data_IF_908736000845
#
_entry.id   IF_908736000845
#
_cell.length_a   1.000
_cell.length_b   1.000
_cell.length_c   1.000
_cell.angle_alpha   90.00
_cell.angle_beta   90.00
_cell.angle_gamma   90.00
#
_symmetry.space_group_name_H-M   'P 1'
#
loop_
_entity.id
_entity.type
_entity.pdbx_description
1 polymer ?
#
# COMPACT_ATOMS: atom_id res chain seq x y z
N UNK A 1 3.76 -21.06 -15.00
CA UNK A 1 4.08 -20.06 -13.62
C UNK A 1 2.96 -19.51 -13.23
N UNK A 2 2.74 -19.89 -11.78
CA UNK A 2 1.42 -18.75 -11.42
C UNK A 2 2.29 -17.89 -10.20
N UNK A 3 2.08 -16.58 -10.24
CA UNK A 3 2.44 -15.74 -9.25
C UNK A 3 1.09 -15.20 -8.59
N UNK A 4 1.18 -15.30 -7.27
CA UNK A 4 0.15 -14.85 -6.21
C UNK A 4 0.52 -13.81 -5.30
N UNK A 5 -0.46 -12.72 -5.69
CA UNK A 5 -0.46 -11.57 -5.10
C UNK A 5 -1.13 -11.79 -4.09
N UNK A 6 -0.99 -11.51 -2.82
CA UNK A 6 -1.93 -11.45 -1.59
C UNK A 6 -1.42 -9.66 -1.09
N UNK A 7 -2.17 -9.34 -0.43
CA UNK A 7 -2.22 -8.22 0.40
C UNK A 7 -1.65 -7.89 1.88
N UNK A 8 -1.71 -7.00 2.37
CA UNK A 8 -1.19 -6.40 2.98
C UNK A 8 -0.53 -7.53 4.58
N UNK A 9 0.59 -7.42 4.54
CA UNK A 9 0.87 -8.52 6.47
C UNK A 9 1.54 -7.32 7.05
N UNK A 10 0.87 -7.43 8.33
CA UNK A 10 1.22 -6.79 9.61
C UNK A 10 1.40 -7.52 10.70
N UNK A 11 2.67 -7.85 11.07
CA UNK A 11 2.80 -8.81 11.96
C UNK A 11 2.71 -8.56 13.09
N UNK A 12 2.58 -6.79 13.92
CA UNK A 12 2.48 -6.61 14.87
C UNK A 12 2.03 -7.11 16.07
N UNK A 13 0.46 -7.65 15.93
CA UNK A 13 -0.81 -8.51 16.68
C UNK A 13 -0.71 -9.71 16.77
N UNK A 14 0.05 -10.32 15.77
CA UNK A 14 -0.02 -12.07 15.34
C UNK A 14 0.66 -12.58 16.96
N UNK A 15 -0.34 -13.81 16.95
CA UNK A 15 0.06 -14.99 18.04
C UNK A 15 0.54 -15.59 17.40
N UNK A 16 2.12 -16.78 18.09
CA UNK A 16 2.59 -17.89 17.75
C UNK A 16 1.42 -18.80 16.97
N UNK A 17 0.30 -19.54 18.11
CA UNK A 17 -0.28 -19.84 17.58
C UNK A 17 -1.15 -19.95 16.59
N UNK A 18 -1.47 -18.50 15.68
CA UNK A 18 -2.02 -18.26 14.70
C UNK A 18 -0.82 -18.53 13.38
N UNK A 19 0.39 -18.46 13.38
CA UNK A 19 1.26 -18.78 12.61
C UNK A 19 0.70 -20.60 12.29
N UNK A 20 1.04 -21.57 12.62
CA UNK A 20 0.44 -22.81 12.14
C UNK A 20 -0.87 -22.92 11.32
N UNK A 21 -1.86 -22.37 11.99
CA UNK A 21 -3.03 -21.91 11.21
C UNK A 21 -3.17 -21.95 9.77
N UNK A 22 -2.36 -19.84 9.38
CA UNK A 22 -2.05 -19.56 8.49
C UNK A 22 -1.10 -20.22 7.63
N UNK A 23 -0.26 -21.32 7.95
CA UNK A 23 0.93 -22.07 7.43
C UNK A 23 0.05 -23.20 7.00
N UNK A 24 -0.73 -23.97 7.71
CA UNK A 24 -1.45 -24.88 6.73
C UNK A 24 -2.40 -24.47 5.58
N UNK A 25 -2.83 -23.07 6.09
CA UNK A 25 -4.51 -22.77 4.96
C UNK A 25 -3.13 -22.60 3.63
N UNK A 26 -2.21 -21.74 3.76
CA UNK A 26 -1.20 -21.68 2.52
C UNK A 26 -0.64 -22.74 1.84
N UNK A 27 -0.56 -24.23 2.54
CA UNK A 27 -0.15 -24.94 2.04
C UNK A 27 -0.62 -25.33 1.87
N UNK A 28 -1.63 -26.03 1.86
CA UNK A 28 -2.79 -26.57 1.05
C UNK A 28 -3.43 -26.19 -0.35
N UNK A 29 -2.97 -24.70 -0.74
CA UNK A 29 -3.53 -24.32 -1.79
C UNK A 29 -2.04 -23.65 -3.16
N UNK A 30 -0.77 -24.04 -2.36
CA UNK A 30 0.44 -23.86 -3.37
C UNK A 30 0.92 -25.07 -3.73
N UNK A 31 0.90 -24.98 -5.01
CA UNK A 31 1.43 -26.17 -5.70
C UNK A 31 2.94 -25.83 -5.91
N UNK A 32 4.13 -26.85 -6.38
CA UNK A 32 5.26 -26.98 -6.35
C UNK A 32 5.88 -25.64 -7.14
N UNK A 33 4.99 -25.03 -8.30
CA UNK A 33 6.01 -24.21 -9.08
C UNK A 33 5.18 -22.72 -9.09
N UNK A 34 4.42 -22.23 -7.60
CA UNK A 34 3.58 -21.44 -7.42
C UNK A 34 4.31 -20.55 -6.44
N UNK A 35 4.66 -18.95 -6.82
CA UNK A 35 5.15 -18.07 -6.24
C UNK A 35 4.22 -17.52 -5.57
N UNK A 36 4.46 -17.28 -4.52
CA UNK A 36 3.54 -16.37 -3.49
C UNK A 36 4.23 -14.73 -2.58
N UNK A 37 3.42 -13.86 -3.04
CA UNK A 37 4.09 -12.57 -2.94
C UNK A 37 3.17 -11.93 -2.02
N UNK A 38 3.76 -10.69 -1.27
CA UNK A 38 2.89 -10.35 -0.63
C UNK A 38 3.77 -8.89 0.05
N UNK A 39 2.82 -7.80 0.63
CA UNK A 39 3.62 -6.84 0.84
C UNK A 39 3.74 -7.09 2.11
N UNK A 40 5.05 -6.77 2.81
CA UNK A 40 5.26 -6.73 4.30
C UNK A 40 5.66 -5.34 4.94
N UNK A 41 4.58 -4.71 4.95
CA UNK A 41 3.89 -3.63 5.75
C UNK A 41 4.63 -2.77 6.56
N UNK A 42 4.84 -3.58 7.88
CA UNK A 42 6.17 -3.40 9.26
C UNK A 42 6.85 -4.27 9.29
N UNK A 43 8.18 -3.24 9.31
CA UNK A 43 9.50 -3.95 9.44
C UNK A 43 9.37 -4.44 10.48
N UNK A 44 10.75 -5.75 10.24
CA UNK A 44 10.98 -6.74 11.34
C UNK A 44 11.86 -5.70 12.25
N UNK A 45 11.63 -6.01 13.46
CA UNK A 45 12.48 -4.97 14.36
C UNK A 45 12.26 -5.61 15.78
N UNK A 46 13.73 -5.19 16.42
CA UNK A 46 13.49 -5.03 18.36
C UNK A 46 13.43 -3.81 18.48
N UNK A 47 14.38 -3.00 18.08
CA UNK A 47 14.84 -1.16 18.04
C UNK A 47 13.52 -0.93 18.63
N UNK A 48 13.83 0.42 19.38
CA UNK A 48 12.75 1.24 20.29
C UNK A 48 12.92 2.71 19.72
N UNK A 49 14.14 3.24 18.59
CA UNK A 49 14.14 4.49 17.91
C UNK A 49 12.93 4.73 17.19
N UNK A 50 12.17 4.66 17.13
CA UNK A 50 11.17 5.28 16.44
C UNK A 50 11.09 7.06 15.23
N UNK A 51 10.57 6.92 14.24
CA UNK A 51 10.60 7.91 13.59
C UNK A 51 9.69 9.04 13.86
N UNK A 52 9.53 9.97 13.95
CA UNK A 52 8.38 10.67 14.18
C UNK A 52 7.80 11.31 12.58
N UNK A 53 6.61 10.46 12.56
CA UNK A 53 5.49 10.81 11.45
C UNK A 53 4.40 11.31 11.68
N UNK A 54 3.64 11.31 10.67
CA UNK A 54 1.94 11.45 10.86
C UNK A 54 1.41 10.03 10.85
N UNK A 55 0.61 9.77 11.43
CA UNK A 55 -0.24 8.25 11.64
C UNK A 55 1.13 7.27 12.74
N UNK A 56 0.46 6.03 13.29
CA UNK A 56 1.20 4.90 13.82
C UNK A 56 2.45 4.44 13.55
N UNK A 57 3.53 4.53 14.08
CA UNK A 57 4.74 3.52 14.00
C UNK A 57 4.29 1.82 14.38
N UNK A 58 4.15 1.07 13.23
CA UNK A 58 3.98 0.08 13.25
C UNK A 58 5.83 -1.05 13.15
N UNK A 59 5.34 -1.92 13.78
CA UNK A 59 6.19 -2.90 13.90
C UNK A 59 6.58 -4.48 13.76
N UNK A 60 6.90 -5.55 13.45
CA UNK A 60 6.56 -6.95 14.03
C UNK A 60 8.35 -6.94 14.87
N UNK A 61 8.09 -7.76 16.24
CA UNK A 61 8.85 -8.58 16.66
C UNK A 61 9.68 -9.91 15.78
N UNK A 62 11.37 -9.68 16.17
CA UNK A 62 12.66 -10.41 15.15
C UNK A 62 11.48 -12.30 15.43
N UNK A 63 11.42 -12.89 16.86
CA UNK A 63 11.35 -13.58 17.31
C UNK A 63 9.86 -14.23 16.53
N UNK A 64 8.86 -13.45 16.67
CA UNK A 64 7.40 -13.90 15.93
C UNK A 64 8.01 -13.67 14.29
N UNK A 65 8.70 -12.84 13.64
CA UNK A 65 8.63 -12.77 12.39
C UNK A 65 9.28 -13.72 11.68
N UNK A 66 10.45 -14.13 12.55
CA UNK A 66 11.32 -15.63 12.26
C UNK A 66 10.54 -17.07 11.67
N UNK A 67 9.79 -16.90 13.31
CA UNK A 67 9.07 -18.26 13.26
C UNK A 67 7.81 -18.14 11.63
N UNK A 68 6.83 -16.88 11.73
CA UNK A 68 6.32 -16.45 10.50
C UNK A 68 7.25 -16.74 8.97
N UNK A 69 7.98 -16.59 8.81
CA UNK A 69 9.24 -16.26 7.87
C UNK A 69 9.25 -18.14 7.32
N UNK A 70 9.43 -18.80 8.66
CA UNK A 70 9.77 -19.89 8.23
C UNK A 70 8.77 -21.03 7.86
N UNK A 71 7.32 -20.81 8.44
CA UNK A 71 6.53 -21.80 8.37
C UNK A 71 6.02 -21.28 7.71
N UNK A 72 5.41 -19.80 7.41
CA UNK A 72 4.43 -19.56 6.30
C UNK A 72 4.71 -19.35 4.40
N UNK A 73 4.18 -20.17 3.90
CA UNK A 73 5.15 -20.20 2.06
C UNK A 73 4.97 -18.79 1.21
N UNK A 74 5.35 -17.63 2.05
CA UNK A 74 5.43 -17.00 1.09
C UNK A 74 7.12 -16.86 0.69
N UNK A 75 7.10 -16.46 -0.95
CA UNK A 75 8.41 -16.71 -1.23
C UNK A 75 8.66 -15.27 -1.39
N UNK A 76 8.45 -14.05 -2.02
CA UNK A 76 8.66 -12.91 -2.30
C UNK A 76 7.98 -11.80 -1.39
N UNK A 77 8.77 -11.12 -0.91
CA UNK A 77 7.94 -9.85 0.37
C UNK A 77 8.01 -8.28 -0.74
N UNK A 78 7.16 -7.56 -1.10
CA UNK A 78 7.58 -6.05 -1.39
C UNK A 78 7.41 -5.11 -0.38
N UNK A 79 8.38 -4.58 -0.05
CA UNK A 79 8.90 -3.66 1.34
C UNK A 79 8.58 -2.18 0.82
N UNK A 80 8.39 -1.82 0.12
CA UNK A 80 7.69 -0.30 -0.89
C UNK A 80 6.69 -0.19 -0.05
N UNK A 81 6.29 0.58 0.76
CA UNK A 81 5.09 0.89 1.69
C UNK A 81 5.52 2.15 2.64
N UNK A 82 4.78 2.88 2.97
CA UNK A 82 4.75 3.88 4.23
C UNK A 82 5.25 3.73 5.49
N UNK A 83 5.37 2.32 6.09
CA UNK A 83 5.79 1.88 7.36
C UNK A 83 7.06 1.63 7.48
N UNK A 84 8.07 1.14 6.29
CA UNK A 84 9.29 0.30 5.88
C UNK A 84 10.37 0.89 7.12
N UNK A 85 10.11 2.38 7.45
CA UNK A 85 10.92 3.34 7.72
C UNK A 85 10.52 4.09 9.29
N UNK A 86 9.60 2.78 9.52
CA UNK A 86 8.85 3.20 11.54
C UNK A 86 9.79 3.42 11.91
N UNK A 87 11.15 2.51 12.11
CA UNK A 87 11.88 2.53 13.10
C UNK A 87 13.00 2.61 12.18
N UNK A 88 13.04 3.99 11.29
CA UNK A 88 14.56 4.64 10.71
C UNK A 88 15.43 3.62 10.24
N UNK A 89 16.31 4.03 10.20
CA UNK A 89 17.66 3.02 9.39
C UNK A 89 17.96 1.43 9.63
N UNK A 90 17.11 1.15 11.75
CA UNK A 90 17.81 0.03 11.82
C UNK A 90 16.72 -0.78 11.84
N UNK A 91 15.63 -0.32 11.83
CA UNK A 91 14.36 -1.05 11.51
C UNK A 91 14.53 -1.48 9.67
N UNK A 92 14.43 -1.05 8.98
CA UNK A 92 15.21 -1.02 7.37
C UNK A 92 16.14 -2.57 7.51
N UNK A 93 17.23 -2.02 7.94
CA UNK A 93 18.85 -3.40 8.25
C UNK A 93 18.07 -4.62 8.54
N UNK A 94 17.79 -4.73 10.04
CA UNK A 94 17.04 -5.70 10.30
C UNK A 94 15.83 -6.16 9.77
N UNK A 95 15.47 -5.89 9.32
CA UNK A 95 14.25 -6.28 8.29
C UNK A 95 15.15 -7.45 7.06
N UNK A 96 15.96 -6.21 6.16
CA UNK A 96 16.27 -7.07 5.33
C UNK A 96 17.60 -8.33 5.67
N UNK A 97 18.55 -7.84 6.82
CA UNK A 97 19.25 -8.80 7.26
C UNK A 97 17.95 -10.69 7.26
N UNK A 98 17.14 -10.01 8.06
CA UNK A 98 16.10 -11.14 8.71
C UNK A 98 15.81 -11.66 7.06
N UNK A 99 14.81 -11.08 5.97
CA UNK A 99 14.94 -11.92 5.14
C UNK A 99 15.83 -12.63 4.23
N UNK A 100 16.82 -11.78 4.14
CA UNK A 100 18.12 -12.82 3.82
C UNK A 100 18.52 -13.96 4.41
N UNK A 101 18.61 -14.19 5.58
CA UNK A 101 18.90 -14.73 6.68
C UNK A 101 18.14 -16.09 6.25
N UNK A 102 16.47 -15.76 6.16
CA UNK A 102 15.49 -17.13 6.05
C UNK A 102 15.22 -17.35 4.61
N UNK A 103 16.31 -17.13 3.67
CA UNK A 103 16.40 -17.30 2.14
C UNK A 103 15.14 -16.47 1.64
N UNK A 104 14.62 -15.58 1.84
CA UNK A 104 13.11 -15.01 1.38
C UNK A 104 13.54 -13.98 0.63
N UNK A 105 13.36 -13.65 -0.85
CA UNK A 105 13.74 -12.92 -1.48
C UNK A 105 12.93 -11.25 -1.66
N UNK A 106 12.78 -10.49 -1.90
CA UNK A 106 12.43 -9.10 -1.65
C UNK A 106 12.67 -7.69 -2.88
N UNK A 107 11.73 -6.93 -2.80
CA UNK A 107 12.25 -5.76 -3.68
C UNK A 107 11.48 -4.51 -2.89
N UNK A 108 11.91 -3.48 -3.44
CA UNK A 108 11.31 -1.96 -3.10
C UNK A 108 11.64 -1.15 -1.60
N UNK A 109 12.34 -1.87 -0.96
CA UNK A 109 13.56 -0.96 -0.31
C UNK A 109 14.96 -1.37 -0.35
N UNK A 110 15.82 -0.75 0.54
CA UNK A 110 17.15 -0.65 0.16
C UNK A 110 17.78 0.37 1.52
N UNK A 111 19.34 0.37 1.76
CA UNK A 111 20.09 0.99 2.36
C UNK A 111 21.15 2.03 1.01
N UNK A 112 20.71 1.70 0.38
CA UNK A 112 20.60 3.16 -0.80
C UNK A 112 19.55 3.63 -1.70
N UNK A 113 19.54 4.89 -2.19
CA UNK A 113 18.62 4.72 -3.41
C UNK A 113 18.26 3.71 -4.13
N UNK A 114 19.65 3.40 -4.66
CA UNK A 114 19.78 2.19 -5.69
C UNK A 114 19.09 1.21 -5.80
N UNK A 115 19.70 0.63 -4.46
CA UNK A 115 19.53 -0.64 -3.75
C UNK A 115 17.54 -0.61 -3.48
N UNK A 116 16.81 0.40 -2.95
CA UNK A 116 15.66 0.59 -2.69
C UNK A 116 14.91 0.30 -4.71
N UNK A 117 15.82 1.20 -5.65
CA UNK A 117 14.98 1.24 -6.59
C UNK A 117 15.11 -0.29 -7.82
N UNK A 118 16.24 -1.49 -6.98
CA UNK A 118 16.35 -2.10 -7.55
C UNK A 118 15.10 -3.31 -7.77
N UNK A 119 14.91 -3.76 -8.59
CA UNK A 119 13.57 -4.40 -9.04
C UNK A 119 13.93 -6.28 -9.10
N UNK A 120 13.20 -7.06 -8.59
CA UNK A 120 13.33 -8.47 -8.20
C UNK A 120 12.71 -9.45 -10.08
N UNK A 121 14.31 -9.52 -10.68
CA UNK A 121 14.06 -10.28 -11.46
C UNK A 121 13.89 -12.24 -11.58
N UNK A 122 12.73 -12.81 -12.10
CA UNK A 122 12.83 -14.02 -11.54
C UNK A 122 12.02 -14.56 -13.03
N UNK A 123 12.64 -15.52 -13.66
CA UNK A 123 12.34 -15.66 -14.71
C UNK A 123 11.74 -15.18 -16.25
N UNK A 124 12.14 -14.18 -16.38
CA UNK A 124 12.20 -13.11 -17.30
C UNK A 124 10.98 -12.51 -16.96
N UNK A 125 10.50 -12.10 -15.42
CA UNK A 125 9.60 -11.45 -15.19
C UNK A 125 10.43 -10.70 -14.12
N UNK A 126 10.12 -9.46 -14.34
CA UNK A 126 10.57 -8.38 -13.59
C UNK A 126 9.34 -7.49 -12.49
N UNK A 127 9.29 -7.65 -11.44
CA UNK A 127 8.91 -6.96 -10.07
C UNK A 127 9.42 -6.03 -9.45
N UNK A 128 8.77 -4.89 -9.99
CA UNK A 128 9.39 -3.23 -9.56
C UNK A 128 8.37 -3.11 -7.79
N UNK A 129 9.02 -2.60 -7.07
CA UNK A 129 7.57 -2.45 -5.68
C UNK A 129 8.06 -0.86 -5.69
N UNK A 130 7.13 0.09 -5.15
CA UNK A 130 7.08 1.61 -5.69
C UNK A 130 5.98 1.64 -4.46
N UNK A 131 6.17 2.66 -3.48
CA UNK A 131 5.29 3.35 -2.85
C UNK A 131 5.06 4.74 -2.78
N UNK A 132 3.94 5.76 -2.41
CA UNK A 132 3.72 7.04 -2.81
C UNK A 132 4.87 7.50 -1.56
N UNK A 133 5.09 8.46 -1.79
CA UNK A 133 5.84 8.97 -0.74
C UNK A 133 4.88 9.97 0.64
N UNK A 134 5.04 9.11 1.58
CA UNK A 134 5.10 9.71 3.31
C UNK A 134 6.41 9.55 3.31
N UNK A 135 6.73 9.00 4.92
CA UNK A 135 7.92 9.54 5.80
C UNK A 135 9.17 7.92 5.85
N UNK A 136 8.88 7.42 4.25
CA UNK A 136 9.37 6.36 3.88
C UNK A 136 10.42 6.56 2.83
N UNK A 137 10.00 7.10 1.47
CA UNK A 137 11.09 7.22 0.67
C UNK A 137 12.49 7.15 0.58
N UNK A 138 13.25 6.56 -0.12
CA UNK A 138 14.98 6.91 0.22
C UNK A 138 15.22 8.19 -0.91
N UNK A 139 15.70 9.06 -0.22
CA UNK A 139 16.55 10.42 -0.69
C UNK A 139 17.27 10.24 -1.63
N UNK A 140 17.90 10.95 -2.68
CA UNK A 140 19.10 10.89 -3.46
C UNK A 140 20.52 9.97 -3.24
N UNK A 141 20.37 10.27 -1.93
CA UNK A 141 21.64 9.94 -0.80
C UNK A 141 21.34 9.09 0.37
N UNK A 142 19.74 8.89 0.38
CA UNK A 142 19.13 7.81 1.90
C UNK A 142 19.05 6.59 1.33
N UNK A 143 18.61 5.98 2.36
CA UNK A 143 17.49 4.89 2.37
C UNK A 143 16.29 4.36 2.56
N UNK A 144 15.49 3.86 2.23
CA UNK A 144 14.12 3.68 2.36
C UNK A 144 13.71 2.88 1.50
N UNK A 145 12.46 3.29 0.69
CA UNK A 145 11.37 2.64 0.21
C UNK A 145 11.87 3.30 -1.52
N UNK A 146 11.38 2.26 -2.42
CA UNK A 146 11.38 2.80 -3.97
C UNK A 146 9.97 4.14 -4.22
N UNK A 147 10.51 5.15 -4.48
CA UNK A 147 9.40 6.01 -4.71
C UNK A 147 8.22 5.50 -6.07
N UNK A 148 7.06 6.29 -5.99
CA UNK A 148 6.58 6.28 -7.56
C UNK A 148 6.48 7.72 -7.79
N UNK A 149 7.40 8.53 -7.85
CA UNK A 149 7.85 9.67 -8.35
C UNK A 149 7.68 9.49 -10.16
N UNK A 150 7.21 9.70 -10.79
CA UNK A 150 6.85 9.71 -12.42
C UNK A 150 8.40 9.68 -13.33
N UNK A 151 9.48 10.97 -12.65
CA UNK A 151 10.41 11.01 -13.89
C UNK A 151 11.46 9.72 -13.07
N UNK A 152 11.39 9.21 -11.99
CA UNK A 152 12.09 7.56 -11.41
C UNK A 152 11.30 6.87 -12.14
N UNK A 153 9.92 6.53 -12.27
CA UNK A 153 9.39 5.54 -13.01
C UNK A 153 9.90 5.30 -14.18
N UNK A 154 9.71 6.65 -14.84
CA UNK A 154 10.12 6.80 -16.59
C UNK A 154 11.44 5.31 -16.99
N UNK A 155 12.61 6.45 -15.94
CA UNK A 155 14.02 5.12 -16.16
C UNK A 155 13.65 4.17 -15.54
N UNK A 156 12.95 3.76 -14.35
CA UNK A 156 13.36 2.16 -14.07
C UNK A 156 12.69 1.09 -14.94
N UNK A 157 11.13 1.71 -15.34
CA UNK A 157 10.65 0.64 -16.06
C UNK A 157 11.58 1.04 -17.72
N UNK A 158 11.72 1.70 -18.45
CA UNK A 158 12.57 1.97 -19.61
C UNK A 158 13.47 1.15 -19.76
N UNK A 159 14.61 0.97 -18.37
CA UNK A 159 15.58 0.32 -18.40
C UNK A 159 15.60 -1.31 -18.28
N UNK A 160 14.09 -1.83 -17.11
CA UNK A 160 13.43 -3.05 -17.02
C UNK A 160 12.94 -3.42 -18.19
N UNK A 161 12.43 -3.09 -19.05
CA UNK A 161 11.81 -3.45 -20.29
C UNK A 161 13.15 -4.30 -21.21
N UNK A 162 14.93 -3.57 -20.74
CA UNK A 162 15.51 -4.08 -21.43
C UNK A 162 16.10 -5.46 -21.30
N UNK A 163 15.57 -5.53 -19.91
CA UNK A 163 16.18 -7.21 -19.15
C UNK A 163 15.19 -8.25 -19.06
N UNK A 164 13.43 -7.73 -19.20
CA UNK A 164 12.74 -8.66 -18.89
C UNK A 164 11.68 -8.23 -20.27
N UNK A 165 10.86 -9.77 -20.49
CA UNK A 165 9.91 -10.11 -21.71
C UNK A 165 8.07 -9.23 -20.81
N UNK A 166 8.26 -9.35 -19.09
CA UNK A 166 7.07 -8.64 -18.28
C UNK A 166 7.51 -8.17 -17.15
N UNK A 167 6.89 -7.02 -17.17
CA UNK A 167 6.93 -6.11 -16.03
C UNK A 167 5.28 -6.29 -15.27
N UNK A 168 5.85 -6.34 -14.29
CA UNK A 168 4.60 -6.29 -12.91
C UNK A 168 5.21 -5.21 -12.12
N UNK A 169 4.22 -3.87 -11.83
CA UNK A 169 4.39 -3.36 -10.65
C UNK A 169 3.71 -3.24 -9.51
N UNK A 170 4.00 -3.61 -8.19
CA UNK A 170 3.59 -3.70 -6.79
C UNK A 170 3.69 -2.08 -5.96
N UNK A 171 2.37 -1.37 -6.26
CA UNK A 171 2.70 0.07 -5.66
C UNK A 171 1.58 0.23 -4.61
N UNK A 172 2.21 0.96 -3.02
CA UNK A 172 1.67 0.92 -2.32
C UNK A 172 1.29 2.57 -2.13
N UNK A 173 0.21 2.84 -2.65
CA UNK A 173 -0.76 3.90 -1.85
C UNK A 173 -1.94 4.10 -2.65
N UNK A 174 -2.50 5.16 -2.82
CA UNK A 174 -4.13 5.42 -2.82
C UNK A 174 -4.64 6.33 -1.19
N UNK A 175 -5.54 6.45 -1.53
CA UNK A 175 -6.48 6.55 0.24
C UNK A 175 -7.25 5.66 0.95
N UNK A 176 -6.41 5.75 2.14
CA UNK A 176 -7.05 5.10 3.22
C UNK A 176 -8.58 4.71 3.75
N UNK A 177 -9.09 3.93 3.76
CA UNK A 177 -10.91 3.35 3.86
C UNK A 177 -11.38 3.23 2.54
N UNK A 178 -10.53 4.02 1.33
CA UNK A 178 -11.49 3.89 0.37
C UNK A 178 -11.19 2.98 -1.17
N UNK A 179 -12.20 2.25 -1.34
CA UNK A 179 -12.28 1.20 -2.52
C UNK A 179 -12.19 1.43 -3.66
N UNK A 180 -12.32 2.41 -4.12
CA UNK A 180 -11.76 3.34 -5.28
C UNK A 180 -10.74 4.59 -4.98
N UNK A 181 -10.22 3.71 -6.46
CA UNK A 181 -9.18 4.98 -6.73
C UNK A 181 -9.31 6.50 -7.03
N UNK A 182 -8.90 7.31 -6.66
CA UNK A 182 -8.65 8.85 -7.26
C UNK A 182 -8.58 9.26 -8.42
N UNK A 183 -9.19 10.04 -9.22
CA UNK A 183 -8.90 10.15 -10.59
C UNK A 183 -7.40 10.65 -10.88
N UNK A 184 -6.30 11.28 -9.89
CA UNK A 184 -5.26 11.40 -10.58
C UNK A 184 -4.39 10.37 -9.70
N UNK A 185 -4.72 9.27 -8.95
CA UNK A 185 -4.19 7.90 -8.71
C UNK A 185 -4.49 7.35 -10.11
N UNK A 186 -5.84 6.73 -10.80
CA UNK A 186 -6.09 6.25 -11.59
C UNK A 186 -4.74 6.51 -12.98
N UNK A 187 -4.94 7.64 -12.94
CA UNK A 187 -4.04 8.79 -13.99
C UNK A 187 -2.57 7.83 -13.68
N UNK A 188 -1.96 7.95 -12.82
CA UNK A 188 -0.49 7.59 -12.44
C UNK A 188 -0.60 6.01 -13.03
N UNK A 189 -1.62 4.87 -12.55
CA UNK A 189 -1.75 4.02 -12.99
C UNK A 189 -1.60 3.46 -14.56
N UNK A 190 -2.13 4.52 -15.19
CA UNK A 190 -2.21 4.41 -16.70
C UNK A 190 -0.86 4.78 -17.18
N UNK A 191 -0.61 5.87 -16.43
CA UNK A 191 1.07 6.20 -17.34
C UNK A 191 1.95 5.27 -16.46
N UNK A 192 2.11 4.68 -15.65
CA UNK A 192 2.97 3.03 -15.33
C UNK A 192 2.61 2.20 -16.77
N UNK A 193 1.62 1.87 -17.06
CA UNK A 193 1.07 1.27 -17.82
C UNK A 193 1.98 1.56 -19.35
N UNK A 194 1.55 2.93 -19.66
CA UNK A 194 1.74 3.31 -20.49
C UNK A 194 3.26 3.42 -21.01
N UNK A 195 4.37 3.89 -19.98
CA UNK A 195 5.63 3.53 -20.00
C UNK A 195 6.32 2.78 -19.79
N UNK A 196 5.66 1.35 -19.79
CA UNK A 196 5.76 -0.06 -20.22
C UNK A 196 5.65 -1.23 -18.68
N UNK A 197 4.71 -0.65 -18.17
CA UNK A 197 3.96 -1.86 -17.15
C UNK A 197 3.08 -2.87 -18.06
N UNK A 198 3.05 -4.59 -17.67
CA UNK A 198 1.98 -5.39 -18.34
C UNK A 198 0.96 -5.48 -17.21
N UNK A 199 1.46 -5.63 -15.94
CA UNK A 199 0.29 -5.72 -14.95
C UNK A 199 0.53 -4.64 -13.68
N UNK A 200 -0.60 -4.17 -12.87
CA UNK A 200 0.09 -3.56 -11.66
C UNK A 200 -1.16 -3.90 -10.57
N UNK A 201 -0.50 -4.18 -9.88
CA UNK A 201 -0.97 -4.86 -8.12
C UNK A 201 -1.02 -3.75 -7.19
N UNK A 202 -2.14 -2.95 -7.08
CA UNK A 202 -2.04 -1.73 -5.91
C UNK A 202 -2.30 -2.51 -4.34
N UNK A 203 -1.79 -1.97 -3.20
CA UNK A 203 -2.00 -1.73 -1.52
C UNK A 203 -1.93 -0.68 -1.49
N UNK A 204 -2.14 -0.87 0.13
CA UNK A 204 -2.42 0.45 1.19
C UNK A 204 -3.82 0.73 1.86
N UNK A 205 -5.04 0.99 1.06
CA UNK A 205 -6.45 1.29 1.32
C UNK A 205 -6.60 0.80 2.29
N UNK A 206 -5.85 -0.70 2.60
CA UNK A 206 -6.81 -1.36 4.04
C UNK A 206 -7.95 -2.24 3.75
N UNK A 207 -8.37 -1.96 2.29
CA UNK A 207 -9.88 -1.79 1.50
C UNK A 207 -9.90 -3.00 0.54
N UNK A 208 -10.33 -3.90 0.08
CA UNK A 208 -10.28 -4.66 -1.37
C UNK A 208 -10.78 -3.27 -2.45
N UNK A 209 -10.49 -3.50 -3.48
CA UNK A 209 -11.26 -2.43 -4.69
C UNK A 209 -11.73 -3.67 -5.98
N UNK A 210 -11.59 -2.56 -6.87
CA UNK A 210 -12.60 -3.13 -8.50
C UNK A 210 -10.75 -3.58 -9.43
N UNK A 211 -11.39 -3.67 -10.01
CA UNK A 211 -9.76 -3.65 -11.49
C UNK A 211 -10.28 -3.02 -12.61
N UNK A 212 -8.90 -2.58 -13.82
CA UNK A 212 -9.72 -2.03 -15.21
C UNK A 212 -8.84 -2.57 -15.96
N UNK A 213 -9.53 -3.28 -17.01
CA UNK A 213 -8.64 -3.37 -18.69
C UNK A 213 -8.21 -1.77 -19.11
N UNK A 214 -6.46 -1.53 -18.73
CA UNK A 214 -6.39 -0.99 -19.48
C UNK A 214 -5.03 -0.86 -20.38
N UNK A 215 -5.26 -0.37 -22.09
CA UNK A 215 -4.51 -0.51 -22.35
C UNK A 215 -4.50 -1.83 -22.66
N UNK A 216 -5.20 -3.15 -23.42
CA UNK A 216 -4.89 -4.63 -22.83
C UNK A 216 -4.23 -5.01 -21.67
N UNK A 217 -3.64 -4.36 -20.92
CA UNK A 217 -3.07 -4.91 -19.09
C UNK A 217 -3.98 -4.81 -18.46
N UNK A 218 -3.75 -5.26 -17.36
CA UNK A 218 -4.43 -5.45 -15.76
C UNK A 218 -4.16 -4.62 -15.03
N UNK A 219 -5.05 -3.87 -14.06
CA UNK A 219 -4.54 -2.71 -13.23
C UNK A 219 -5.85 -3.38 -12.18
N UNK A 220 -5.07 -3.88 -10.62
CA UNK A 220 -6.01 -3.78 -9.48
C UNK A 220 -5.65 -2.86 -8.72
N UNK A 221 -6.60 -2.26 -8.27
CA UNK A 221 -6.37 -0.55 -7.31
C UNK A 221 -6.58 -1.09 -5.95
N UNK A 222 -6.49 -2.28 -5.15
CA UNK A 222 -6.35 -2.44 -4.05
C UNK A 222 -6.92 -3.90 -4.29
N UNK A 223 -6.04 -4.91 -3.07
CA UNK A 223 -6.13 -6.03 -2.71
C UNK A 223 -6.45 -6.40 -1.55
N UNK A 224 -6.51 -5.27 -0.71
CA UNK A 224 -6.68 -5.05 0.94
C UNK A 224 -6.12 -5.68 1.52
N UNK A 225 -5.74 -6.27 2.87
CA UNK A 225 -5.20 -6.95 4.19
C UNK A 225 -4.77 -8.09 4.07
N UNK A 226 -4.43 -8.79 4.22
CA UNK A 226 -4.30 -10.08 4.06
C UNK A 226 -3.87 -10.82 5.36
N UNK A 227 -3.14 -10.58 6.03
CA UNK A 227 -2.62 -10.51 7.19
C UNK A 227 -2.37 -9.26 8.43
N UNK A 228 -3.35 -8.90 8.90
CA UNK A 228 -3.71 -7.36 9.38
C UNK A 228 -4.01 -7.37 10.84
N UNK A 229 -3.69 -8.19 11.32
CA UNK A 229 -4.59 -8.26 12.69
C UNK A 229 -4.70 -7.01 13.59
N UNK A 230 -5.75 -6.42 13.97
CA UNK A 230 -6.06 -5.01 14.79
C UNK A 230 -7.26 -5.62 15.82
N UNK A 231 -7.42 -5.31 16.88
CA UNK A 231 -8.11 -6.00 17.82
C UNK A 231 -9.50 -4.50 18.07
N UNK A 232 -9.16 -3.54 17.21
CA UNK A 232 -10.24 -1.85 16.98
C UNK A 232 -10.67 -2.47 15.53
N UNK A 233 -10.14 -2.65 14.21
CA UNK A 233 -10.60 -3.06 13.34
C UNK A 233 -10.91 -3.78 12.94
N UNK A 234 -12.22 -4.54 13.04
CA UNK A 234 -12.99 -5.90 12.65
C UNK A 234 -14.36 -5.25 11.85
N UNK A 235 -14.20 -4.26 11.07
CA UNK A 235 -15.55 -4.09 9.64
C UNK A 235 -15.07 -5.42 8.68
N UNK A 236 -15.87 -5.23 8.25
CA UNK A 236 -16.42 -6.09 6.85
C UNK A 236 -15.17 -5.38 5.41
N UNK A 237 -14.94 -4.42 5.50
CA UNK A 237 -13.87 -3.51 4.79
C UNK A 237 -12.72 -3.99 5.27
N UNK A 238 -12.29 -4.03 6.53
CA UNK A 238 -10.72 -4.34 7.26
C UNK A 238 -10.51 -5.49 6.92
N UNK A 239 -11.83 -6.59 7.39
CA UNK A 239 -10.96 -8.17 7.49
C UNK A 239 -10.96 -9.01 5.89
N UNK A 240 -11.91 -8.62 4.77
CA UNK A 240 -11.67 -8.63 3.37
C UNK A 240 -10.91 -8.27 2.36
N UNK A 241 -10.05 -9.18 1.83
CA UNK A 241 -8.81 -9.32 0.75
C UNK A 241 -9.55 -10.26 -0.46
N UNK A 242 -8.85 -9.92 -1.12
CA UNK A 242 -8.58 -11.21 -2.55
C UNK A 242 -6.92 -11.47 -2.77
N UNK A 243 -6.50 -11.99 -3.27
CA UNK A 243 -5.28 -12.84 -4.10
C UNK A 243 -5.41 -12.37 -5.29
N UNK A 244 -4.91 -11.71 -5.97
CA UNK A 244 -4.80 -11.79 -7.72
C UNK A 244 -3.44 -13.26 -8.01
N UNK A 245 -4.30 -14.08 -8.35
CA UNK A 245 -3.01 -15.01 -9.48
C UNK A 245 -2.37 -15.06 -10.58
N UNK A 246 -1.67 -14.29 -11.13
CA UNK A 246 -1.37 -14.00 -12.87
C UNK A 246 -1.04 -15.29 -13.28
N UNK A 247 -1.17 -15.49 -13.98
CA UNK A 247 -0.45 -16.81 -15.00
C UNK A 247 0.31 -16.33 -16.32
N UNK A 248 1.37 -16.68 -16.51
CA UNK A 248 2.16 -15.92 -17.51
C UNK A 248 2.46 -17.04 -18.37
N UNK A 249 2.07 -16.57 -19.93
CA UNK A 249 2.45 -17.35 -21.06
C UNK A 249 3.25 -16.47 -22.06
N UNK A 250 4.05 -16.64 -22.51
CA UNK A 250 4.47 -15.83 -23.49
C UNK A 250 4.08 -14.53 -23.76
N UNK A 251 4.44 -13.39 -22.56
CA UNK A 251 3.79 -12.21 -22.38
C UNK A 251 2.00 -11.87 -22.14
N UNK A 252 1.31 -12.84 -22.16
CA UNK A 252 0.11 -12.89 -22.26
C UNK A 252 -0.04 -13.17 -20.62
N UNK A 253 -0.49 -12.26 -20.09
CA UNK A 253 -0.92 -11.99 -18.58
C UNK A 253 -2.40 -12.61 -18.37
N UNK A 254 -2.98 -14.07 -18.16
CA UNK A 254 -4.50 -14.36 -17.43
C UNK A 254 -4.29 -14.14 -15.86
N UNK A 255 -5.50 -13.98 -15.56
CA UNK A 255 -5.55 -13.75 -13.81
C UNK A 255 -6.79 -14.59 -13.24
N UNK A 256 -6.78 -14.58 -12.06
CA UNK A 256 -7.77 -15.51 -11.10
C UNK A 256 -7.44 -14.58 -9.89
N UNK A 257 -8.80 -14.56 -9.57
CA UNK A 257 -9.24 -13.71 -7.69
C UNK A 257 -9.59 -15.07 -6.52
N UNK A 258 -8.12 -14.92 -5.50
CA UNK A 258 -8.54 -15.67 -4.39
C UNK A 258 -9.13 -14.48 -3.40
N UNK A 259 -10.58 -14.41 -3.54
CA UNK A 259 -11.26 -13.78 -2.06
C UNK A 259 -11.12 -14.50 -0.99
N UNK A 260 -10.74 -13.80 0.31
CA UNK A 260 -10.07 -14.38 1.74
C UNK A 260 -11.02 -13.52 2.83
N UNK A 261 -11.05 -13.58 3.80
CA UNK A 261 -10.85 -12.93 4.54
C UNK A 261 -10.59 -13.12 6.23
N UNK A 262 -9.71 -12.56 6.39
CA UNK A 262 -8.77 -12.49 8.17
C UNK A 262 -9.48 -12.07 9.22
N UNK A 263 -8.89 -12.72 10.82
CA UNK A 263 -8.88 -12.62 11.49
C UNK A 263 -10.70 -12.52 11.95
N UNK A 264 -11.44 -13.14 11.80
CA UNK A 264 -12.54 -13.25 12.23
C UNK A 264 -13.50 -13.40 13.00
N UNK A 265 -12.65 -13.56 14.44
CA UNK A 265 -12.90 -14.36 15.52
C UNK A 265 -13.12 -15.83 15.55
N UNK A 266 -12.70 -16.44 14.30
CA UNK A 266 -12.71 -18.12 14.38
C UNK A 266 -11.15 -18.46 13.50
N UNK A 267 -10.60 -17.57 12.64
CA UNK A 267 -9.72 -18.57 11.85
C UNK A 267 -8.58 -16.65 11.47
N UNK A 268 -7.69 -17.09 11.83
CA UNK A 268 -6.70 -16.01 11.21
C UNK A 268 -6.49 -15.65 9.47
N UNK A 269 -7.02 -16.81 8.82
CA UNK A 269 -7.29 -16.62 7.51
C UNK A 269 -8.02 -17.88 6.91
N UNK A 270 -9.24 -17.34 5.70
CA UNK A 270 -10.08 -18.51 5.61
C UNK A 270 -10.45 -17.86 4.00
N UNK A 271 -9.85 -18.71 2.85
CA UNK A 271 -10.58 -18.56 1.56
C UNK A 271 -12.02 -18.63 1.45
N UNK A 272 -12.86 -17.56 0.87
CA UNK A 272 -14.33 -17.64 0.61
C UNK A 272 -14.44 -18.83 -0.18
N UNK A 273 -15.91 -18.97 -0.09
CA UNK A 273 -16.66 -20.06 -1.18
C UNK A 273 -18.01 -19.69 -1.14
N UNK A 274 -18.77 -20.50 -1.94
CA UNK A 274 -20.20 -20.61 -1.64
C UNK A 274 -20.73 -18.99 -1.55
N UNK A 275 -21.76 -18.85 -1.30
CA UNK A 275 -22.64 -17.11 -1.21
C UNK A 275 -21.57 -16.33 -0.62
N UNK A 276 -20.51 -16.66 0.29
CA UNK A 276 -19.94 -15.59 0.54
C UNK A 276 -19.36 -15.19 -0.76
N UNK A 277 -18.33 -15.95 -1.45
CA UNK A 277 -17.62 -15.72 -2.11
C UNK A 277 -18.45 -14.94 -3.36
N UNK A 278 -20.15 -15.39 -3.82
CA UNK A 278 -20.72 -14.74 -4.61
C UNK A 278 -20.90 -13.14 -4.25
N UNK A 279 -21.10 -13.15 -3.18
CA UNK A 279 -21.35 -11.94 -2.76
C UNK A 279 -20.20 -10.59 -2.58
N UNK A 280 -18.76 -11.46 -2.52
CA UNK A 280 -17.88 -10.37 -2.61
C UNK A 280 -17.15 -9.78 -3.86
N UNK A 281 -17.65 -11.30 -4.94
CA UNK A 281 -17.37 -10.91 -5.85
C UNK A 281 -18.71 -9.97 -6.88
N UNK A 282 -19.58 -9.96 -6.18
CA UNK A 282 -20.70 -8.86 -6.72
C UNK A 282 -20.21 -7.65 -6.28
N UNK A 283 -19.62 -6.94 -4.78
CA UNK A 283 -18.88 -5.54 -4.87
C UNK A 283 -17.87 -5.72 -5.76
N UNK A 284 -16.80 -6.68 -5.96
CA UNK A 284 -15.71 -6.66 -6.65
C UNK A 284 -16.31 -6.16 -8.03
N UNK A 285 -16.99 -6.20 -8.50
CA UNK A 285 -17.76 -6.28 -10.12
C UNK A 285 -18.30 -4.84 -9.97
N UNK A 286 -19.29 -4.46 -8.72
CA UNK A 286 -19.77 -3.37 -8.58
C UNK A 286 -18.57 -2.02 -8.44
N UNK A 287 -17.52 -2.27 -8.04
CA UNK A 287 -16.73 -1.05 -7.89
C UNK A 287 -15.43 -1.24 -9.26
N UNK A 288 -15.71 -2.63 -10.15
CA UNK A 288 -15.07 -2.65 -11.30
C UNK A 288 -15.96 -1.72 -12.41
N UNK A 289 -17.40 -2.07 -12.26
CA UNK A 289 -17.85 -0.63 -13.01
C UNK A 289 -18.17 0.43 -13.02
N UNK A 290 -17.60 1.15 -11.57
CA UNK A 290 -17.37 2.20 -11.14
C UNK A 290 -15.87 2.61 -11.42
N UNK A 291 -15.14 2.00 -11.78
CA UNK A 291 -13.87 2.58 -12.39
C UNK A 291 -13.96 2.49 -13.88
N UNK A 292 -14.70 1.78 -14.20
CA UNK A 292 -14.24 2.15 -15.52
C UNK A 292 -15.27 2.67 -16.14
N UNK A 293 -16.03 3.69 -15.36
CA UNK A 293 -16.82 4.64 -15.77
C UNK A 293 -16.52 6.15 -14.81
N UNK A 294 -15.91 6.99 -15.70
CA UNK A 294 -14.91 8.10 -15.53
C UNK A 294 -15.96 8.85 -14.89
N UNK A 295 -17.35 8.79 -15.32
CA UNK A 295 -18.49 9.83 -14.33
C UNK A 295 -18.85 9.21 -13.19
N UNK A 296 -18.92 7.99 -13.11
CA UNK A 296 -19.32 7.33 -11.90
C UNK A 296 -18.01 7.30 -10.92
N UNK A 297 -17.10 7.43 -11.33
CA UNK A 297 -15.63 7.32 -10.47
C UNK A 297 -15.85 8.76 -10.14
N UNK A 298 -16.04 10.04 -10.93
CA UNK A 298 -15.96 11.57 -10.13
C UNK A 298 -17.33 11.51 -9.41
N UNK A 299 -17.79 11.11 -9.96
CA UNK A 299 -19.31 11.00 -8.65
C UNK A 299 -19.00 10.79 -7.25
N UNK A 300 -18.35 9.39 -6.93
CA UNK A 300 -17.64 8.92 -5.70
C UNK A 300 -16.86 9.30 -5.34
N UNK A 301 -15.82 9.73 -5.67
CA UNK A 301 -14.88 10.47 -5.47
C UNK A 301 -15.35 12.13 -4.97
N UNK A 302 -16.79 12.53 -5.25
CA UNK A 302 -17.07 14.23 -4.70
C UNK A 302 -17.45 13.46 -3.26
N UNK A 303 -18.56 12.84 -3.46
CA UNK A 303 -18.77 11.55 -2.17
C UNK A 303 -17.35 11.49 -0.78
N UNK A 304 -16.67 10.86 -1.48
CA UNK A 304 -15.63 10.63 -0.58
C UNK A 304 -14.99 11.85 0.08
N UNK A 305 -14.70 12.80 -0.63
CA UNK A 305 -13.85 14.27 -0.75
C UNK A 305 -14.98 14.94 0.59
N UNK A 306 -16.00 15.07 -0.03
CA UNK A 306 -17.18 15.93 0.89
C UNK A 306 -17.40 15.33 2.23
N UNK A 307 -16.94 13.78 2.33
CA UNK A 307 -17.15 13.33 3.65
C UNK A 307 -15.38 13.23 4.58
N UNK A 308 -14.75 13.84 3.65
CA UNK A 308 -13.48 13.72 4.49
C UNK A 308 -13.23 15.28 4.89
N UNK A 309 -13.60 16.38 4.55
CA UNK A 309 -14.02 17.96 4.26
C UNK A 309 -12.62 18.60 5.51
N UNK A 310 -13.65 17.63 6.45
CA UNK A 310 -13.54 18.31 8.13
C UNK A 310 -12.05 17.43 8.64
N UNK A 311 -11.58 16.60 8.05
CA UNK A 311 -10.70 15.86 8.60
C UNK A 311 -9.55 16.62 8.27
N UNK A 312 -9.21 16.61 6.52
CA UNK A 312 -8.46 17.33 5.83
C UNK A 312 -8.40 18.97 6.20
N UNK A 313 -9.31 19.88 6.27
CA UNK A 313 -9.23 21.17 6.87
C UNK A 313 -8.69 21.26 8.14
N UNK A 314 -8.94 20.52 9.12
CA UNK A 314 -9.10 20.46 10.69
C UNK A 314 -7.12 20.29 10.65
N UNK A 315 -6.60 19.24 9.67
CA UNK A 315 -5.31 19.13 9.39
C UNK A 315 -4.52 20.15 9.08
N UNK A 316 -4.97 20.95 7.93
CA UNK A 316 -4.18 22.22 7.57
C UNK A 316 -4.29 23.32 8.10
N UNK A 317 -5.36 23.57 8.85
CA UNK A 317 -5.80 25.24 10.09
C UNK A 317 -4.37 25.30 11.24
N UNK A 318 -3.82 26.08 10.96
CA UNK A 318 -3.10 26.66 12.57
C UNK A 318 -4.07 27.31 13.14
N UNK A 319 -4.65 27.00 14.51
CA UNK A 319 -5.60 27.72 15.12
C UNK A 319 -5.14 28.93 15.34
N UNK A 320 -6.08 30.20 14.75
CA UNK A 320 -5.07 31.48 14.49
C UNK A 320 -5.70 32.43 15.06
N UNK A 321 -6.81 32.73 15.78
CA UNK A 321 -7.65 33.36 16.44
C UNK A 321 -7.52 34.07 17.70
N UNK A 322 -7.12 33.04 18.49
CA UNK A 322 -6.62 33.18 19.97
C UNK A 322 -5.10 33.86 19.58
N UNK A 323 -3.99 33.39 18.74
CA UNK A 323 -3.20 32.89 18.83
C UNK A 323 -2.54 34.73 18.09
N UNK A 324 -3.36 35.07 16.97
CA UNK A 324 -3.02 36.39 16.50
C UNK A 324 -3.41 37.21 17.53
N UNK A 325 -4.00 37.20 18.25
CA UNK A 325 -4.37 38.06 19.54
C UNK A 325 -3.66 38.19 20.86
N UNK A 326 -2.66 37.15 20.66
CA UNK A 326 -1.47 36.70 22.14
C UNK A 326 -0.38 37.38 21.25
N UNK A 327 -0.26 37.28 19.77
CA UNK A 327 0.79 37.83 18.80
C UNK A 327 0.82 38.90 19.22
N UNK A 328 -0.44 39.52 18.63
CA UNK A 328 -0.47 41.08 19.07
C UNK A 328 -0.17 42.10 19.85
N UNK A 329 -0.40 41.42 21.42
CA UNK A 329 -0.85 41.57 22.67
C UNK A 329 0.88 41.04 23.23
N UNK A 330 1.49 40.34 23.03
CA UNK A 330 2.79 39.92 23.78
C UNK A 330 4.00 39.98 22.94
N UNK A 331 3.96 39.74 21.79
CA UNK A 331 5.05 40.04 20.85
C UNK A 331 6.00 38.61 20.92
N UNK A 332 4.88 37.72 20.83
CA UNK A 332 5.90 36.28 21.54
C UNK A 332 5.94 35.84 19.91
N UNK A 333 7.01 35.97 19.62
CA UNK A 333 7.38 34.82 17.92
C UNK A 333 6.75 33.24 18.01
N UNK A 334 5.45 33.13 18.14
CA UNK A 334 4.78 32.04 17.83
C UNK A 334 5.05 31.27 16.53
N UNK A 335 6.85 31.41 16.38
CA UNK A 335 6.61 30.20 15.11
C UNK A 335 6.74 28.65 15.96
N UNK A 336 5.42 28.47 15.84
CA UNK A 336 4.78 27.20 16.56
C UNK A 336 6.07 26.12 16.60
N UNK A 337 6.60 26.05 17.71
CA UNK A 337 7.96 24.83 17.57
C UNK A 337 7.35 23.94 18.35
N UNK A 338 6.22 23.97 19.09
CA UNK A 338 5.22 23.21 20.13
C UNK A 338 4.45 22.35 19.76
N UNK A 339 3.86 22.10 18.36
CA UNK A 339 3.08 21.07 17.73
C UNK A 339 3.83 20.41 16.82
N UNK A 340 5.23 19.62 17.00
CA UNK A 340 5.71 18.68 15.87
C UNK A 340 4.74 17.59 14.61
N UNK A 341 3.71 17.34 16.28
CA UNK A 341 2.72 16.39 14.87
C UNK A 341 2.32 16.82 14.31
N UNK A 342 1.77 18.19 14.35
CA UNK A 342 0.79 19.44 13.50
C UNK A 342 1.63 19.15 12.43
N UNK A 343 3.02 19.80 12.50
CA UNK A 343 3.79 19.75 11.59
C UNK A 343 4.20 18.65 10.42
N UNK A 344 4.41 17.83 11.10
CA UNK A 344 4.35 16.15 10.44
C UNK A 344 3.23 16.09 9.69
N UNK A 345 2.00 16.27 9.95
CA UNK A 345 0.95 15.69 9.56
C UNK A 345 0.82 17.23 8.33
N UNK A 346 0.82 18.28 8.29
CA UNK A 346 0.55 19.36 7.48
C UNK A 346 1.42 18.83 6.16
N UNK A 347 3.06 18.37 6.73
CA UNK A 347 3.93 17.76 5.71
C UNK A 347 3.04 16.64 4.78
N UNK A 348 2.44 15.68 5.76
CA UNK A 348 1.94 14.27 5.04
C UNK A 348 1.06 15.18 3.81
N UNK A 349 0.11 16.26 4.16
CA UNK A 349 -0.99 16.54 3.04
C UNK A 349 -0.18 16.81 1.79
N UNK A 350 1.01 17.10 2.11
CA UNK A 350 1.66 18.23 0.68
C UNK A 350 2.34 16.92 0.28
N UNK A 351 3.10 16.08 0.78
CA UNK A 351 4.21 15.31 -0.07
C UNK A 351 3.07 13.86 -0.33
N UNK A 352 2.50 13.27 0.21
CA UNK A 352 1.97 12.16 -0.29
C UNK A 352 0.75 12.36 -1.24
N UNK A 353 0.69 12.12 -2.53
CA UNK A 353 0.00 12.41 -3.87
C UNK A 353 -1.49 12.39 -3.42
N UNK A 354 -1.74 10.96 -2.70
CA UNK A 354 -3.36 10.88 -2.35
C UNK A 354 -3.77 11.81 -1.60
N UNK A 355 -2.84 12.03 -0.13
CA UNK A 355 -3.42 13.29 0.57
C UNK A 355 -3.69 14.74 -0.17
N UNK A 356 -2.93 14.70 -0.63
CA UNK A 356 -2.43 16.24 -1.83
C UNK A 356 -3.51 16.50 -2.69
N UNK A 357 -4.04 15.37 -3.62
CA UNK A 357 -4.93 15.37 -4.42
C UNK A 357 -6.26 15.84 -3.74
N UNK A 358 -6.70 14.97 -2.46
CA UNK A 358 -7.82 14.93 -1.93
C UNK A 358 -7.81 16.39 -1.20
N UNK A 359 -7.16 17.00 -1.00
CA UNK A 359 -6.70 18.08 -0.57
C UNK A 359 -7.03 19.16 -1.10
N UNK A 360 -6.43 19.22 -2.37
CA UNK A 360 -6.65 20.42 -3.31
C UNK A 360 -8.03 20.31 -4.10
N UNK A 361 -8.40 19.00 -4.26
CA UNK A 361 -9.85 18.87 -4.61
C UNK A 361 -10.55 19.73 -3.72
N UNK A 362 -10.56 19.22 -1.95
CA UNK A 362 -11.56 20.09 -1.22
C UNK A 362 -11.65 21.68 -1.41
N UNK A 363 -10.16 22.12 -1.59
CA UNK A 363 -9.95 23.58 -1.31
C UNK A 363 -10.51 24.31 -2.92
N UNK A 364 -10.32 23.76 -3.74
CA UNK A 364 -10.89 23.97 -5.24
C UNK A 364 -12.22 24.17 -5.07
N UNK A 365 -13.00 23.24 -4.52
CA UNK A 365 -14.35 23.16 -4.62
C UNK A 365 -15.33 23.66 -3.77
N UNK A 366 -14.84 23.73 -2.75
CA UNK A 366 -15.40 24.74 -1.29
C UNK A 366 -16.00 25.90 -1.76
N UNK A 367 -15.64 26.66 -2.32
CA UNK A 367 -16.76 27.66 -2.44
C UNK A 367 -17.64 27.55 -3.78
N UNK A 368 -17.66 26.07 -4.74
CA UNK A 368 -18.72 26.11 -5.62
C UNK A 368 -20.36 25.45 -5.12
N UNK A 369 -20.19 25.73 -3.99
CA UNK A 369 -21.30 25.13 -3.21
C UNK A 369 -22.77 26.81 -2.80
N UNK A 370 -22.23 27.57 -3.69
CA UNK A 370 -22.84 29.17 -3.52
C UNK A 370 -23.67 29.59 -4.34
N UNK A 371 -23.84 28.58 -5.59
CA UNK A 371 -23.83 28.88 -7.25
C UNK A 371 -25.46 27.64 -7.81
N UNK A 372 -25.51 27.01 -6.41
CA UNK A 372 -26.83 26.11 -7.08
C UNK A 372 -28.23 26.07 -5.46
#
# INVERSE_FOLDING_TARGET
>A
MNLYFFGDICLQDIQESEIESIAKTLTKIKSKNDIFIANLECPITDSNIKIKKDGPNLRCKTNIAKKFLKKVPIDIYTLANNHILDYDKHGLEETLSILHDQNKKYTGAGLTKSAADEPLIINDIGILSIAEEEFNCASTYGYGASSSDPICLYSRITHLKKLVNTIIVVIHGGNEFYSLPSPSYKKLLHYIIDIGADCIISHHPHVSSGMEKYNNKYIFYSIGNFLFPDSQLTSYEWCHGHGVKLTINQGNIDFGLLPYRQYDNTFPLTFLKDNELVLYNKKFYELTDIINNDKKLLLNWKKFTSKKENFYINKLIIPNLLQKILNKFFKINFYDKKNINKKLSQLNLIRCSSHRETLLYILENKNKKIED
#
